data_IF_095491843103
#
_entry.id   IF_095491843103
#
_cell.length_a   1.000
_cell.length_b   1.000
_cell.length_c   1.000
_cell.angle_alpha   90.00
_cell.angle_beta   90.00
_cell.angle_gamma   90.00
#
_symmetry.space_group_name_H-M   'P 1'
#
loop_
_entity.id
_entity.type
_entity.pdbx_description
1 polymer ?
#
# COMPACT_ATOMS: atom_id res chain seq x y z
N UNK A 1 -11.43 -1.38 -8.00
CA UNK A 1 -10.13 -2.71 -7.83
C UNK A 1 -10.26 -3.27 -6.44
N UNK A 2 -10.42 -4.30 -5.84
CA UNK A 2 -10.42 -4.46 -4.51
C UNK A 2 -11.51 -3.93 -3.90
N UNK A 3 -12.62 -3.25 -4.05
CA UNK A 3 -13.31 -3.41 -3.60
C UNK A 3 -14.47 -3.87 -4.28
N UNK A 4 -14.76 -4.46 -5.31
CA UNK A 4 -15.85 -5.12 -5.99
C UNK A 4 -16.82 -3.89 -6.76
N UNK A 5 -16.66 -2.78 -6.71
CA UNK A 5 -17.82 -1.55 -7.33
C UNK A 5 -16.70 -0.74 -8.54
N UNK A 6 -17.08 -0.33 -8.75
CA UNK A 6 -16.83 1.06 -9.97
C UNK A 6 -16.39 1.97 -9.16
N UNK A 7 -15.22 2.83 -9.34
CA UNK A 7 -15.31 4.36 -8.79
C UNK A 7 -16.78 5.11 -8.80
N UNK A 8 -17.57 5.14 -9.81
CA UNK A 8 -18.32 6.00 -9.85
C UNK A 8 -19.65 5.46 -8.59
N UNK A 9 -19.67 3.82 -8.42
CA UNK A 9 -20.90 3.52 -7.24
C UNK A 9 -20.05 3.67 -6.02
N UNK A 10 -18.81 4.48 -5.83
CA UNK A 10 -18.14 4.37 -4.61
C UNK A 10 -18.35 5.70 -4.03
N UNK A 11 -18.61 6.19 -2.62
CA UNK A 11 -18.48 7.56 -2.71
C UNK A 11 -17.03 8.61 -2.97
N UNK A 12 -16.66 10.21 -3.04
CA UNK A 12 -15.60 10.65 -3.56
C UNK A 12 -14.77 10.73 -2.67
N UNK A 13 -13.24 10.42 -2.69
CA UNK A 13 -12.14 10.42 -2.14
C UNK A 13 -10.94 10.92 -2.87
N UNK A 14 -12.10 11.91 -3.68
CA UNK A 14 -10.50 12.53 -4.66
C UNK A 14 -9.75 13.45 -3.76
N UNK A 15 -8.37 13.96 -3.94
CA UNK A 15 -7.89 14.54 -3.19
C UNK A 15 -8.27 16.07 -3.70
N UNK A 16 -8.46 16.68 -4.10
CA UNK A 16 -8.98 17.96 -4.83
C UNK A 16 -9.96 18.05 -4.60
N UNK A 17 -10.75 17.50 -4.05
CA UNK A 17 -12.32 17.23 -3.58
C UNK A 17 -11.72 17.62 -2.06
N UNK A 18 -12.38 19.06 -1.18
CA UNK A 18 -12.14 19.58 -0.23
C UNK A 18 -13.22 18.75 0.87
N UNK A 19 -14.19 18.41 0.68
CA UNK A 19 -15.23 17.51 0.84
C UNK A 19 -15.23 15.62 0.72
N UNK A 20 -14.25 15.48 0.30
CA UNK A 20 -13.96 14.34 -0.10
C UNK A 20 -13.96 13.11 1.15
N UNK A 21 -13.98 11.99 1.50
CA UNK A 21 -13.24 11.61 2.22
C UNK A 21 -12.34 10.20 1.91
N UNK A 22 -11.22 9.79 2.94
CA UNK A 22 -10.48 9.15 2.87
C UNK A 22 -10.65 7.60 2.23
N UNK A 23 -10.05 6.64 1.45
CA UNK A 23 -10.37 5.65 0.85
C UNK A 23 -10.49 4.67 1.71
N UNK A 24 -10.62 4.60 3.45
CA UNK A 24 -11.19 3.85 4.41
C UNK A 24 -12.33 3.80 4.07
N UNK A 25 -13.20 4.67 3.99
CA UNK A 25 -14.74 4.57 3.65
C UNK A 25 -15.02 3.02 2.97
N UNK A 26 -14.13 2.57 1.73
CA UNK A 26 -14.70 1.86 0.91
C UNK A 26 -14.67 0.55 1.40
N UNK A 27 -15.33 -0.59 0.79
CA UNK A 27 -15.60 -1.90 1.16
C UNK A 27 -14.17 -3.00 0.56
N UNK A 28 -13.37 -2.47 1.18
CA UNK A 28 -12.05 -3.54 0.32
C UNK A 28 -12.07 -5.01 1.22
N UNK A 29 -11.80 -5.53 0.08
CA UNK A 29 -12.08 -7.19 0.45
C UNK A 29 -10.92 -7.70 1.70
N UNK A 30 -10.00 -6.89 2.14
CA UNK A 30 -8.86 -7.26 2.90
C UNK A 30 -9.95 -7.20 4.32
N UNK A 31 -10.30 -6.12 4.55
CA UNK A 31 -11.62 -6.06 5.79
C UNK A 31 -12.39 -7.44 6.19
N UNK A 32 -12.97 -7.90 5.21
CA UNK A 32 -13.51 -9.04 5.45
C UNK A 32 -12.39 -10.82 5.86
N UNK A 33 -11.54 -10.31 5.25
CA UNK A 33 -9.95 -11.59 5.26
C UNK A 33 -9.45 -11.02 7.32
N UNK A 34 -9.53 -9.94 7.45
CA UNK A 34 -8.76 -9.07 8.82
C UNK A 34 -10.15 -9.54 9.64
N UNK A 35 -11.13 -9.61 9.46
CA UNK A 35 -12.24 -9.50 10.53
C UNK A 35 -12.54 -11.70 10.26
N UNK A 36 -12.35 -12.44 9.43
CA UNK A 36 -12.01 -13.76 9.70
C UNK A 36 -11.18 -14.49 10.51
N UNK A 37 -9.78 -13.59 10.92
CA UNK A 37 -8.51 -13.73 11.37
C UNK A 37 -7.12 -14.22 10.36
N UNK A 38 -7.40 -13.49 9.03
CA UNK A 38 -6.30 -13.51 8.26
C UNK A 38 -5.50 -12.05 8.50
N UNK A 39 -4.13 -12.64 8.09
CA UNK A 39 -3.15 -11.60 8.15
C UNK A 39 -3.17 -10.95 7.25
N UNK A 40 -3.07 -10.19 6.86
CA UNK A 40 -3.53 -9.09 5.58
C UNK A 40 -1.99 -8.38 4.71
N UNK A 41 -1.72 -8.36 3.53
CA UNK A 41 -0.74 -7.26 3.50
C UNK A 41 -1.29 -6.91 2.02
N UNK A 42 -0.97 -5.53 1.60
CA UNK A 42 -1.00 -4.66 0.61
C UNK A 42 0.48 -4.10 0.15
N UNK A 43 0.56 -3.86 -0.83
CA UNK A 43 1.73 -3.25 -1.60
C UNK A 43 1.37 -3.05 -2.71
N UNK A 44 2.69 -2.07 -3.62
CA UNK A 44 2.36 -1.55 -4.90
C UNK A 44 3.94 -1.63 -5.04
N UNK A 45 3.57 -1.17 -6.61
CA UNK A 45 5.07 -1.12 -7.33
C UNK A 45 5.63 -0.22 -7.63
N UNK A 46 5.10 1.05 -7.64
CA UNK A 46 5.57 2.53 -7.21
C UNK A 46 5.15 3.33 -6.19
N UNK A 47 5.48 4.37 -5.31
CA UNK A 47 4.91 5.53 -4.80
C UNK A 47 4.41 6.24 -5.38
N UNK A 48 5.05 7.01 -6.43
CA UNK A 48 4.30 8.08 -7.14
C UNK A 48 3.12 7.52 -7.93
N UNK A 49 2.60 6.61 -8.73
CA UNK A 49 1.34 5.96 -9.22
C UNK A 49 0.47 4.91 -8.43
N UNK A 50 0.60 5.43 -6.82
CA UNK A 50 -0.29 4.39 -6.52
C UNK A 50 -1.81 4.36 -6.22
N UNK A 51 -2.20 3.38 -6.87
CA UNK A 51 -3.37 3.10 -6.91
C UNK A 51 -4.51 3.64 -6.00
N UNK A 52 -3.90 4.28 -4.59
CA UNK A 52 -5.04 5.10 -3.78
C UNK A 52 -4.37 6.20 -3.29
N UNK A 53 -3.37 6.40 -4.08
CA UNK A 53 -2.58 7.89 -3.52
C UNK A 53 -2.44 8.53 -4.45
N UNK A 54 -2.44 8.11 -5.96
CA UNK A 54 -2.06 9.31 -6.98
C UNK A 54 -3.50 10.40 -6.89
N UNK A 55 -4.47 10.19 -7.10
CA UNK A 55 -5.80 11.20 -7.16
C UNK A 55 -6.57 10.84 -6.08
N UNK A 56 -6.34 9.92 -4.87
CA UNK A 56 -6.94 9.97 -3.73
C UNK A 56 -7.08 10.47 -2.87
N UNK A 57 -7.63 10.74 -2.07
CA UNK A 57 -6.67 11.05 -0.21
C UNK A 57 -5.70 10.41 0.25
N UNK A 58 -5.58 8.59 -0.63
CA UNK A 58 -5.10 7.87 0.28
C UNK A 58 -5.98 7.49 1.51
N UNK A 59 -5.05 6.46 1.80
CA UNK A 59 -5.33 6.10 4.01
C UNK A 59 -5.12 6.86 4.85
N UNK A 60 -6.51 6.88 5.58
CA UNK A 60 -5.99 7.81 7.04
C UNK A 60 -4.84 6.21 7.89
N UNK A 61 -5.99 5.26 7.92
CA UNK A 61 -5.38 4.56 8.98
C UNK A 61 -4.79 3.22 8.37
N UNK A 62 -3.59 2.68 8.39
CA UNK A 62 -3.04 1.52 7.93
C UNK A 62 -4.01 0.95 7.87
N UNK A 63 -4.31 0.38 6.11
CA UNK A 63 -5.32 -0.64 5.75
C UNK A 63 -5.20 -1.97 6.12
N UNK A 64 -4.23 -2.58 6.24
CA UNK A 64 -3.82 -4.03 6.53
C UNK A 64 -2.55 -4.21 7.47
N UNK A 65 -2.70 -5.44 7.94
CA UNK A 65 -1.11 -5.85 8.73
C UNK A 65 -0.03 -5.43 8.15
N UNK A 66 0.16 -5.68 7.13
CA UNK A 66 1.42 -5.30 6.66
C UNK A 66 1.15 -4.56 5.08
N UNK A 67 1.92 -3.07 5.54
CA UNK A 67 1.23 -1.85 4.43
C UNK A 67 2.63 -1.81 4.02
N UNK A 68 3.17 -1.91 2.83
CA UNK A 68 4.36 -1.67 2.20
C UNK A 68 4.94 -0.20 1.92
N UNK A 69 4.12 0.79 1.56
CA UNK A 69 3.49 2.09 1.20
C UNK A 69 4.44 3.21 1.71
N UNK A 70 4.28 3.37 3.58
CA UNK A 70 5.70 3.92 4.26
C UNK A 70 7.05 3.78 4.02
N UNK A 71 7.20 2.39 4.15
CA UNK A 71 8.59 2.02 3.84
C UNK A 71 9.41 2.56 2.54
N UNK A 72 8.51 2.44 1.49
CA UNK A 72 9.10 2.51 -0.28
C UNK A 72 9.13 4.23 0.01
N UNK A 73 7.79 4.67 0.71
CA UNK A 73 8.12 6.51 0.43
C UNK A 73 9.19 6.93 1.46
N UNK A 74 9.53 6.48 2.49
CA UNK A 74 10.76 6.80 3.14
C UNK A 74 11.79 6.58 2.09
N UNK A 75 12.17 5.49 1.91
CA UNK A 75 13.26 5.37 0.61
C UNK A 75 13.40 6.07 -0.66
N UNK A 76 12.11 6.46 -1.01
CA UNK A 76 12.15 7.40 -2.38
C UNK A 76 12.59 8.86 -1.66
N UNK A 77 12.23 8.92 -0.44
CA UNK A 77 12.77 10.52 0.02
C UNK A 77 14.35 10.20 0.70
N UNK A 78 14.75 9.35 0.91
CA UNK A 78 15.95 8.85 0.97
C UNK A 78 16.79 9.51 -0.14
N UNK A 79 16.05 8.82 -1.29
CA UNK A 79 17.20 8.73 -2.50
C UNK A 79 17.27 10.32 -3.25
N UNK A 80 16.12 10.82 -2.90
CA UNK A 80 15.70 12.22 -3.39
C UNK A 80 16.82 13.47 -2.56
N UNK A 81 17.09 12.89 -1.15
CA UNK A 81 17.68 13.78 -0.25
C UNK A 81 19.19 13.92 -0.51
N UNK A 82 19.30 12.62 -0.95
CA UNK A 82 21.43 12.15 -1.03
C UNK A 82 21.37 11.70 -1.65
N UNK A 83 21.16 11.84 -2.90
CA UNK A 83 20.73 11.65 -4.63
C UNK A 83 21.76 10.44 -4.95
N UNK A 84 21.22 8.91 -4.05
CA UNK A 84 21.32 8.00 -4.68
C UNK A 84 20.27 7.28 -5.40
N UNK A 85 20.60 5.97 -6.65
CA UNK A 85 19.59 5.68 -7.22
C UNK A 85 18.63 4.49 -6.40
N UNK A 86 17.00 5.55 -6.42
CA UNK A 86 16.00 4.53 -6.12
C UNK A 86 15.87 3.01 -6.20
N UNK A 87 16.57 2.38 -7.44
CA UNK A 87 16.33 1.23 -7.43
C UNK A 87 16.52 0.40 -6.66
N UNK A 88 18.07 0.38 -6.09
CA UNK A 88 18.72 -0.25 -5.01
C UNK A 88 18.53 0.25 -3.59
N UNK A 89 17.99 -0.72 -2.35
CA UNK A 89 18.23 0.24 -1.61
C UNK A 89 19.14 -0.82 -0.37
N UNK A 90 20.10 -0.06 0.18
CA UNK A 90 21.32 -0.30 0.80
C UNK A 90 22.28 -0.88 -1.01
N UNK A 91 22.64 -2.43 -0.67
CA UNK A 91 23.06 -3.21 -1.76
C UNK A 91 22.51 -4.52 -2.28
N UNK A 92 21.20 -4.29 -2.37
CA UNK A 92 20.34 -5.15 -2.94
C UNK A 92 19.31 -3.97 -3.66
N UNK A 93 18.50 -5.00 -4.73
CA UNK A 93 17.28 -3.83 -5.53
C UNK A 93 16.20 -4.02 -4.41
N UNK A 94 15.50 -3.26 -5.31
CA UNK A 94 13.99 -2.47 -4.51
C UNK A 94 13.44 -3.83 -4.73
N UNK A 95 13.48 -4.79 -5.72
CA UNK A 95 12.51 -6.00 -6.48
C UNK A 95 12.97 -6.88 -5.54
N UNK A 96 14.55 -6.86 -5.12
CA UNK A 96 14.80 -8.80 -4.46
C UNK A 96 14.10 -8.11 -2.83
N UNK A 97 14.23 -6.63 -2.24
CA UNK A 97 13.90 -6.56 -0.86
C UNK A 97 11.85 -6.72 -1.27
N UNK A 98 11.39 -6.48 -2.01
CA UNK A 98 10.10 -7.20 -1.88
C UNK A 98 9.76 -8.33 -2.13
N UNK A 99 10.23 -9.39 -2.94
CA UNK A 99 10.17 -10.38 -3.03
C UNK A 99 10.64 -10.90 -2.11
N UNK A 100 11.98 -10.63 -1.47
CA UNK A 100 12.11 -11.30 0.13
C UNK A 100 10.83 -10.97 0.97
N UNK A 101 10.65 -9.76 1.30
CA UNK A 101 9.43 -9.45 2.05
C UNK A 101 8.26 -10.13 2.02
N UNK A 102 7.96 -10.73 0.56
CA UNK A 102 6.83 -11.39 0.51
C UNK A 102 6.46 -12.95 1.17
N UNK A 103 7.86 -13.54 0.49
CA UNK A 103 8.57 -14.70 0.91
C UNK A 103 8.56 -14.84 2.30
N UNK A 104 9.21 -13.94 3.36
CA UNK A 104 8.98 -13.58 5.06
C UNK A 104 7.49 -13.62 5.11
N UNK A 105 6.64 -12.95 4.54
CA UNK A 105 5.60 -13.07 5.15
C UNK A 105 4.90 -14.13 5.18
N UNK A 106 4.85 -15.04 3.40
CA UNK A 106 4.20 -16.05 3.40
C UNK A 106 5.30 -17.36 4.79
N UNK A 107 6.05 -17.01 4.82
CA UNK A 107 6.64 -17.96 5.96
C UNK A 107 6.07 -17.74 7.45
N UNK A 108 6.33 -16.48 7.67
CA UNK A 108 5.63 -16.56 8.63
C UNK A 108 4.60 -16.75 9.32
N UNK A 109 3.68 -16.86 8.59
CA UNK A 109 2.63 -17.30 8.55
C UNK A 109 2.00 -18.34 8.32
N UNK A 110 2.65 -19.39 7.83
CA UNK A 110 2.80 -20.40 7.26
C UNK A 110 1.88 -21.57 8.07
N UNK A 111 1.93 -21.44 9.94
CA UNK A 111 2.03 -22.57 10.31
C UNK A 111 0.91 -21.89 11.09
N UNK A 112 0.06 -21.17 10.72
CA UNK A 112 -1.28 -21.05 11.35
C UNK A 112 -2.02 -21.33 10.65
#
# INVERSE_FOLDING_TARGET
MLTGFKEIELPSTLYRDHNSSFVDIYPFIWNKYHQQGYVTGYAEDRVEYGTWTLRLKGFEKTPTDHYLLPFYRMESTKSLLYKYDAHCIRNQTSFDVFLSYIKQFWLSYSEN
#
